data_IF_017138102371
#
_entry.id   IF_017138102371
#
_cell.length_a   1.000
_cell.length_b   1.000
_cell.length_c   1.000
_cell.angle_alpha   90.00
_cell.angle_beta   90.00
_cell.angle_gamma   90.00
#
_symmetry.space_group_name_H-M   'P 1'
#
loop_
_entity.id
_entity.type
_entity.pdbx_description
1 polymer ?
#
# COMPACT_ATOMS: atom_id res chain seq x y z
N UNK A 1 38.49 5.24 -10.88
CA UNK A 1 37.17 4.72 -10.74
C UNK A 1 36.41 5.12 -10.57
N UNK A 2 35.38 5.77 -11.38
CA UNK A 2 34.21 6.66 -11.49
C UNK A 2 33.21 5.82 -10.82
N UNK A 3 31.95 6.52 -9.62
CA UNK A 3 31.06 5.77 -9.40
C UNK A 3 30.09 5.62 -10.14
N UNK A 4 29.15 4.76 -11.03
CA UNK A 4 28.56 4.58 -11.71
C UNK A 4 27.25 5.39 -11.25
N UNK A 5 26.19 6.28 -11.70
CA UNK A 5 25.06 6.97 -11.23
C UNK A 5 24.06 5.93 -10.89
N UNK A 6 23.43 5.82 -10.02
CA UNK A 6 21.72 4.73 -9.85
C UNK A 6 21.14 4.91 -11.06
N UNK A 7 21.10 4.23 -11.53
CA UNK A 7 20.40 3.70 -12.67
C UNK A 7 18.77 4.10 -12.58
N UNK A 8 18.14 5.26 -13.30
CA UNK A 8 16.60 5.45 -12.97
C UNK A 8 15.91 4.11 -14.11
N UNK A 9 16.06 3.13 -13.45
CA UNK A 9 14.90 2.15 -13.25
C UNK A 9 13.57 2.49 -12.71
N UNK A 10 12.88 2.87 -12.82
CA UNK A 10 11.37 2.87 -12.29
C UNK A 10 10.89 1.09 -11.78
N UNK A 11 11.04 0.51 -10.65
CA UNK A 11 10.63 -0.49 -10.28
C UNK A 11 8.82 -0.14 -11.24
N UNK A 12 8.32 -0.75 -11.95
CA UNK A 12 7.11 -0.58 -12.85
C UNK A 12 6.25 -1.54 -12.28
N UNK A 13 6.74 -2.56 -11.20
CA UNK A 13 5.58 -3.61 -10.65
C UNK A 13 4.02 -2.78 -10.06
N UNK A 14 4.06 -1.75 -9.41
CA UNK A 14 3.02 -1.01 -8.42
C UNK A 14 2.45 0.14 -9.37
N UNK A 15 3.15 0.36 -10.49
CA UNK A 15 2.97 1.75 -10.78
C UNK A 15 0.99 1.61 -11.55
N UNK A 16 0.52 1.12 -11.53
CA UNK A 16 -0.82 1.24 -11.83
C UNK A 16 -2.04 1.09 -10.26
N UNK A 17 -1.29 0.98 -9.43
CA UNK A 17 -2.03 0.85 -8.37
C UNK A 17 -1.82 1.72 -7.52
N UNK A 18 -0.55 2.51 -7.37
CA UNK A 18 0.13 3.33 -6.91
C UNK A 18 -0.41 4.78 -7.47
N UNK A 19 -0.68 4.56 -8.79
CA UNK A 19 -1.24 5.77 -9.83
C UNK A 19 -2.82 5.58 -9.65
N UNK A 20 -3.58 4.62 -9.24
CA UNK A 20 -5.11 4.58 -8.79
C UNK A 20 -5.06 5.20 -7.50
N UNK A 21 -4.18 4.71 -6.51
CA UNK A 21 -4.47 5.28 -5.24
C UNK A 21 -4.21 6.91 -5.04
N UNK A 22 -3.25 7.23 -5.82
CA UNK A 22 -2.99 8.82 -6.10
C UNK A 22 -4.37 9.24 -6.77
N UNK A 23 -4.75 8.80 -7.68
CA UNK A 23 -5.82 9.84 -8.07
C UNK A 23 -6.99 9.42 -7.22
N UNK A 24 -7.09 8.78 -6.80
CA UNK A 24 -8.33 8.19 -5.66
C UNK A 24 -8.13 9.14 -4.77
N UNK A 25 -6.91 9.55 -3.90
CA UNK A 25 -6.67 10.86 -3.03
C UNK A 25 -6.76 11.74 -3.62
N UNK A 26 -6.41 11.86 -4.62
CA UNK A 26 -6.18 13.17 -5.19
C UNK A 26 -7.67 13.80 -5.25
N UNK A 27 -8.58 13.28 -6.09
CA UNK A 27 -10.18 13.70 -5.78
C UNK A 27 -10.59 13.87 -3.88
N UNK A 28 -10.03 13.02 -3.38
CA UNK A 28 -10.77 13.42 -1.97
C UNK A 28 -10.41 14.64 -1.16
N UNK A 29 -8.98 15.01 -1.75
CA UNK A 29 -8.17 16.31 -1.64
C UNK A 29 -9.16 17.58 -1.82
N UNK A 30 -9.52 17.62 -2.60
CA UNK A 30 -10.61 18.69 -3.33
C UNK A 30 -11.96 18.94 -2.67
N UNK A 31 -12.73 17.71 -1.64
CA UNK A 31 -13.65 17.86 -1.10
C UNK A 31 -13.36 18.65 0.62
N UNK A 32 -13.86 19.53 1.05
CA UNK A 32 -12.97 20.35 1.84
C UNK A 32 -14.05 19.95 3.45
N UNK A 33 -15.31 19.19 2.63
CA UNK A 33 -15.93 17.87 3.77
C UNK A 33 -16.26 16.85 3.17
N UNK A 34 -15.67 15.89 4.25
CA UNK A 34 -16.03 14.23 3.73
C UNK A 34 -17.43 13.83 4.14
N UNK A 35 -18.32 13.39 3.40
CA UNK A 35 -19.49 13.04 3.83
C UNK A 35 -19.20 11.22 3.76
N UNK A 36 -20.20 10.56 4.77
CA UNK A 36 -19.85 9.08 4.37
C UNK A 36 -20.08 8.69 2.99
N UNK A 37 -20.86 9.20 2.42
CA UNK A 37 -21.08 8.57 0.95
C UNK A 37 -19.63 8.89 -0.09
N UNK A 38 -18.95 9.99 -0.03
CA UNK A 38 -17.11 10.20 -0.38
C UNK A 38 -16.49 9.27 0.06
N UNK A 39 -16.21 9.05 1.83
CA UNK A 39 -15.73 7.75 2.43
C UNK A 39 -15.97 6.00 1.86
N UNK A 40 -16.97 5.82 1.33
CA UNK A 40 -18.01 4.45 0.74
C UNK A 40 -17.43 4.86 -0.39
N UNK A 41 -17.14 5.53 -1.22
CA UNK A 41 -16.85 5.69 -2.96
C UNK A 41 -15.48 5.54 -2.63
N UNK A 42 -14.89 6.52 -1.92
CA UNK A 42 -12.99 5.75 -2.11
C UNK A 42 -12.56 4.42 -1.34
N UNK A 43 -13.35 3.65 -0.90
CA UNK A 43 -13.02 2.36 0.03
C UNK A 43 -13.43 1.57 -0.94
N UNK A 44 -14.32 1.68 -2.23
CA UNK A 44 -14.47 1.32 -3.11
C UNK A 44 -14.11 1.63 -4.51
N UNK A 45 -13.03 2.55 -4.50
CA UNK A 45 -11.98 2.33 -5.54
C UNK A 45 -10.84 2.20 -5.49
N UNK A 46 -10.31 2.24 -3.73
CA UNK A 46 -9.73 1.49 -3.53
C UNK A 46 -9.78 -0.11 -3.77
N UNK A 47 -10.55 -0.56 -3.05
CA UNK A 47 -10.89 -2.11 -3.08
C UNK A 47 -10.77 -2.53 -4.34
N UNK A 48 -11.34 -1.70 -5.42
CA UNK A 48 -10.79 -2.23 -7.08
C UNK A 48 -10.00 -2.24 -7.40
N UNK A 49 -8.91 -1.23 -6.85
CA UNK A 49 -7.75 -1.06 -7.31
C UNK A 49 -6.62 -2.23 -6.45
N UNK A 50 -7.20 -2.75 -5.47
CA UNK A 50 -6.33 -4.01 -4.77
C UNK A 50 -6.57 -5.19 -5.53
N UNK A 51 -7.67 -5.59 -5.59
CA UNK A 51 -8.62 -6.60 -6.69
C UNK A 51 -7.47 -6.98 -8.06
N UNK A 52 -7.42 -4.86 -8.70
CA UNK A 52 -6.92 -5.67 -10.08
C UNK A 52 -5.49 -5.99 -10.14
N UNK A 53 -4.61 -5.50 -9.02
CA UNK A 53 -3.19 -5.54 -8.18
C UNK A 53 -3.33 -7.02 -7.88
N UNK A 54 -3.88 -7.94 -8.20
CA UNK A 54 -3.99 -9.28 -7.51
C UNK A 54 -4.07 -9.43 -6.43
N UNK A 55 -4.63 -8.88 -5.40
CA UNK A 55 -4.62 -8.92 -3.77
C UNK A 55 -5.41 -9.57 -3.51
N UNK A 56 -4.97 -10.76 -2.55
CA UNK A 56 -6.75 -12.21 -2.48
C UNK A 56 -7.82 -11.42 -1.56
N UNK A 57 -8.63 -12.22 -2.35
CA UNK A 57 -10.47 -10.92 -1.67
C UNK A 57 -10.40 -11.13 -0.20
N UNK A 58 -9.86 -12.13 0.86
CA UNK A 58 -9.72 -12.09 2.05
C UNK A 58 -9.18 -11.00 2.59
N UNK A 59 -7.93 -10.59 2.04
CA UNK A 59 -7.55 -9.28 2.50
C UNK A 59 -7.68 -8.19 2.50
N UNK A 60 -8.83 -8.03 0.83
CA UNK A 60 -9.00 -6.68 0.65
C UNK A 60 -10.40 -6.61 1.51
N UNK A 61 -11.13 -7.63 1.94
CA UNK A 61 -12.41 -7.38 2.62
C UNK A 61 -11.78 -7.30 3.81
N UNK A 62 -10.50 -7.49 4.82
CA UNK A 62 -10.14 -7.30 6.00
C UNK A 62 -9.74 -5.93 6.05
N UNK A 63 -9.22 -5.50 5.09
CA UNK A 63 -8.46 -4.00 4.64
C UNK A 63 -9.67 -2.79 4.91
N UNK A 64 -10.65 -3.44 3.81
CA UNK A 64 -11.18 -2.50 3.41
C UNK A 64 -12.32 -1.97 4.37
N UNK A 65 -12.65 -3.14 5.51
CA UNK A 65 -13.25 -3.15 6.60
C UNK A 65 -12.94 -2.54 7.85
N UNK A 66 -11.44 -2.31 7.97
CA UNK A 66 -10.52 -1.98 8.89
C UNK A 66 -10.61 -0.09 8.89
N UNK A 67 -10.52 0.15 7.31
CA UNK A 67 -10.35 1.38 6.94
C UNK A 67 -11.59 2.32 7.14
N UNK A 68 -12.55 1.67 6.32
CA UNK A 68 -13.98 1.96 6.73
C UNK A 68 -14.32 2.32 8.31
N UNK A 69 -14.20 1.43 9.29
CA UNK A 69 -14.32 1.70 10.57
C UNK A 69 -13.90 3.14 10.85
N UNK A 70 -12.38 3.15 10.52
CA UNK A 70 -11.32 4.25 10.99
C UNK A 70 -11.85 5.59 10.57
N UNK A 71 -12.39 5.55 9.16
CA UNK A 71 -12.48 6.73 8.69
C UNK A 71 -13.55 7.10 8.70
N UNK A 72 -15.01 6.65 9.33
CA UNK A 72 -15.98 7.21 10.01
C UNK A 72 -16.20 7.08 11.23
N UNK A 73 -15.25 6.77 12.11
CA UNK A 73 -14.98 7.26 13.36
C UNK A 73 -14.33 8.61 13.36
N UNK A 74 -14.42 8.97 15.14
CA UNK A 74 -14.16 10.30 15.43
C UNK A 74 -12.37 10.80 14.71
N UNK A 75 -11.66 9.60 14.67
CA UNK A 75 -10.27 10.59 13.99
C UNK A 75 -10.80 11.00 12.99
N UNK A 76 -11.29 11.08 12.16
CA UNK A 76 -11.35 12.01 10.88
C UNK A 76 -12.53 12.84 10.69
N UNK A 77 -13.87 12.87 11.79
CA UNK A 77 -14.94 13.80 11.86
C UNK A 77 -14.32 15.34 12.41
N UNK A 78 -13.06 14.84 13.84
CA UNK A 78 -12.46 16.00 14.21
C UNK A 78 -11.73 16.31 13.74
N UNK A 79 -10.83 16.00 12.68
CA UNK A 79 -9.61 16.19 12.09
C UNK A 79 -9.51 18.06 11.42
N UNK A 80 -8.70 18.48 11.37
CA UNK A 80 -8.20 19.45 11.01
C UNK A 80 -8.14 19.59 8.97
N UNK A 81 -7.95 18.36 8.60
CA UNK A 81 -8.14 17.76 7.19
C UNK A 81 -8.28 16.54 7.44
N UNK A 82 -9.72 16.06 7.20
CA UNK A 82 -9.97 15.06 6.65
C UNK A 82 -9.39 13.99 5.87
N UNK A 83 -9.29 14.88 4.87
CA UNK A 83 -9.06 13.84 3.48
C UNK A 83 -7.57 13.48 4.00
N UNK A 84 -6.96 14.13 4.53
CA UNK A 84 -4.99 13.80 4.80
C UNK A 84 -5.40 12.53 5.87
N UNK A 85 -6.60 12.71 6.76
CA UNK A 85 -6.68 11.10 7.80
C UNK A 85 -6.93 10.34 7.17
N UNK A 86 -7.79 10.45 6.14
CA UNK A 86 -7.91 8.88 5.63
C UNK A 86 -7.01 8.67 4.27
N UNK A 87 -6.32 9.08 3.99
CA UNK A 87 -4.73 8.94 3.66
C UNK A 87 -4.06 8.34 4.42
N UNK A 88 -3.59 8.71 5.69
CA UNK A 88 -2.94 8.50 6.85
C UNK A 88 -3.53 6.90 7.58
N UNK A 89 -4.80 6.91 7.44
CA UNK A 89 -5.86 4.95 8.04
C UNK A 89 -5.25 4.11 6.87
N UNK A 90 -5.67 5.09 5.38
CA UNK A 90 -5.24 4.25 4.72
C UNK A 90 -3.05 3.23 4.36
N UNK A 91 -2.84 4.25 4.46
CA UNK A 91 -1.22 3.96 4.58
C UNK A 91 -1.08 2.95 5.54
N UNK A 92 -1.95 3.87 7.38
CA UNK A 92 -1.19 2.22 8.00
C UNK A 92 -1.85 1.14 8.11
N UNK A 93 -3.11 0.85 7.46
CA UNK A 93 -3.48 -0.24 7.03
C UNK A 93 -2.70 -0.97 6.00
N UNK A 94 -2.27 -0.25 5.29
CA UNK A 94 -1.30 -0.91 4.46
C UNK A 94 -0.21 -1.51 5.24
N UNK A 95 0.63 -0.57 5.96
CA UNK A 95 1.77 -0.96 6.41
C UNK A 95 1.29 -2.41 7.52
N UNK A 96 0.58 -2.35 8.04
CA UNK A 96 0.03 -3.56 9.13
C UNK A 96 -0.44 -4.62 8.16
N UNK A 97 -0.96 -4.65 6.85
CA UNK A 97 -1.02 -5.98 6.45
C UNK A 97 0.04 -6.55 5.86
N UNK A 98 0.97 -5.64 5.18
CA UNK A 98 2.53 -6.06 5.07
C UNK A 98 3.44 -6.43 6.24
N UNK A 99 2.81 -6.72 6.99
CA UNK A 99 3.55 -7.38 8.52
C UNK A 99 3.79 -6.12 9.30
N UNK A 100 3.51 -4.74 9.60
CA UNK A 100 3.96 -3.92 9.93
C UNK A 100 5.72 -3.28 10.84
N UNK A 101 6.88 -4.34 10.88
CA UNK A 101 7.98 -4.03 10.90
C UNK A 101 8.43 -4.64 9.75
N UNK A 102 9.71 -3.70 9.33
CA UNK A 102 10.76 -4.98 8.45
C UNK A 102 11.90 -5.84 9.22
N UNK A 103 11.88 -6.65 8.99
CA UNK A 103 12.28 -8.06 9.06
C UNK A 103 13.30 -7.85 7.94
N UNK A 104 14.68 -8.45 9.12
CA UNK A 104 16.32 -8.71 8.58
C UNK A 104 16.13 -9.88 7.88
N UNK A 105 17.12 -10.45 6.85
CA UNK A 105 17.67 -12.02 6.82
C UNK A 105 18.11 -12.06 7.86
N UNK A 106 17.63 -13.87 8.95
CA UNK A 106 18.59 -14.00 9.83
C UNK A 106 19.41 -14.94 9.42
N UNK A 107 20.53 -15.01 10.16
CA UNK A 107 21.74 -15.38 8.77
C UNK A 107 22.05 -16.41 10.05
N UNK A 108 22.48 -17.72 9.69
CA UNK A 108 22.90 -18.99 10.37
C UNK A 108 23.79 -18.56 11.16
N UNK A 109 23.93 -18.91 12.94
CA UNK A 109 25.13 -18.87 13.95
C UNK A 109 26.17 -19.42 12.81
N UNK A 110 26.38 -20.86 12.51
CA UNK A 110 27.43 -21.20 12.01
C UNK A 110 27.31 -21.15 10.43
N UNK A 111 28.55 -21.37 9.46
CA UNK A 111 28.48 -21.22 8.21
C UNK A 111 27.92 -22.93 7.57
N UNK A 112 27.70 -22.77 6.17
CA UNK A 112 27.06 -21.91 5.91
C UNK A 112 25.69 -21.32 5.88
N UNK A 113 25.12 -19.95 5.86
CA UNK A 113 23.70 -19.64 5.25
C UNK A 113 22.86 -20.22 4.06
N UNK A 114 22.02 -21.05 3.76
CA UNK A 114 21.39 -21.67 2.86
C UNK A 114 20.16 -20.48 2.62
N UNK A 115 20.00 -19.76 1.67
CA UNK A 115 18.94 -19.05 1.50
C UNK A 115 18.30 -19.34 -0.32
N UNK A 116 16.93 -19.55 -0.28
CA UNK A 116 16.52 -20.49 -1.30
C UNK A 116 15.67 -19.57 -1.59
N UNK A 117 15.48 -18.90 -2.72
CA UNK A 117 14.89 -17.87 -3.54
C UNK A 117 13.68 -18.82 -4.48
N UNK A 118 12.15 -18.88 -4.07
CA UNK A 118 11.28 -19.53 -4.95
C UNK A 118 10.54 -18.21 -5.62
N UNK A 119 10.00 -18.24 -7.08
CA UNK A 119 9.37 -17.54 -7.21
C UNK A 119 8.69 -17.95 -8.56
N UNK A 120 7.66 -17.44 -9.39
CA UNK A 120 7.32 -17.21 -10.88
C UNK A 120 8.21 -16.67 -11.74
N UNK A 121 8.18 -17.16 -13.23
CA UNK A 121 8.88 -16.47 -13.87
C UNK A 121 8.22 -15.06 -14.34
N UNK A 122 9.32 -13.86 -14.23
CA UNK A 122 9.68 -12.65 -14.43
C UNK A 122 9.68 -12.05 -12.74
N UNK A 123 9.93 -12.20 -11.76
CA UNK A 123 10.28 -11.85 -10.49
C UNK A 123 11.25 -10.49 -10.71
N UNK A 124 11.80 -11.04 -11.77
CA UNK A 124 13.02 -10.10 -12.28
C UNK A 124 14.25 -10.01 -11.48
N UNK A 125 14.64 -11.06 -10.66
CA UNK A 125 15.72 -11.39 -9.86
C UNK A 125 17.21 -11.65 -10.42
N UNK A 126 17.07 -11.39 -11.78
CA UNK A 126 18.55 -11.26 -12.60
C UNK A 126 18.89 -10.19 -12.73
N UNK A 127 18.13 -9.35 -12.16
CA UNK A 127 18.61 -7.64 -12.91
C UNK A 127 19.65 -7.45 -11.09
N UNK A 128 19.44 -7.87 -10.21
CA UNK A 128 20.28 -7.55 -8.95
C UNK A 128 21.77 -7.33 -9.41
#
# INVERSE_FOLDING_TARGET
MSPRPPGKYPVRVFTSLSDRLTATFKNLRHKGRLTESDINSTIRDIRLALLDADVALPVVKHFTSAVRERALGAEVSGALNPAQQVVKIVNDELVNILGGQTRTLQLAKTAPTVIMLAGLQGLSLIHI
#
